data_IF_764295504953
#
_entry.id   IF_764295504953
#
_cell.length_a   1.000
_cell.length_b   1.000
_cell.length_c   1.000
_cell.angle_alpha   90.00
_cell.angle_beta   90.00
_cell.angle_gamma   90.00
#
_symmetry.space_group_name_H-M   'P 1'
#
loop_
_entity.id
_entity.type
_entity.pdbx_description
1 polymer ?
#
# COMPACT_ATOMS: atom_id res chain seq x y z
N UNK A 1 -32.74 -7.94 5.83
CA UNK A 1 -31.28 -7.70 6.41
C UNK A 1 -30.06 -8.78 5.77
N UNK A 2 -29.83 -9.99 6.32
CA UNK A 2 -29.07 -11.21 5.89
C UNK A 2 -28.83 -11.36 4.49
N UNK A 3 -30.03 -11.60 3.72
CA UNK A 3 -30.00 -11.64 2.21
C UNK A 3 -28.99 -9.98 1.96
N UNK A 4 -29.70 -9.45 1.95
CA UNK A 4 -28.88 -8.06 1.41
C UNK A 4 -27.31 -8.22 1.80
N UNK A 5 -27.09 -8.26 2.89
CA UNK A 5 -25.82 -8.30 3.44
C UNK A 5 -24.88 -9.57 2.73
N UNK A 6 -25.51 -10.64 2.35
CA UNK A 6 -24.98 -11.40 1.69
C UNK A 6 -24.65 -11.31 0.14
N UNK A 7 -25.87 -10.49 -0.74
CA UNK A 7 -25.39 -9.59 -1.80
C UNK A 7 -24.59 -8.86 -1.88
N UNK A 8 -24.47 -8.29 -0.91
CA UNK A 8 -23.40 -7.06 -0.75
C UNK A 8 -21.77 -7.89 -0.79
N UNK A 9 -21.93 -8.54 0.23
CA UNK A 9 -20.11 -9.62 0.35
C UNK A 9 -19.68 -10.35 -1.07
N UNK A 10 -21.48 -10.74 -2.06
CA UNK A 10 -20.89 -11.60 -2.98
C UNK A 10 -20.55 -10.44 -4.89
N UNK A 11 -20.34 -8.75 -4.03
CA UNK A 11 -20.00 -8.58 -5.03
C UNK A 11 -18.52 -8.36 -5.11
N UNK A 12 -17.73 -9.58 -5.32
CA UNK A 12 -16.05 -9.84 -5.43
C UNK A 12 -14.91 -8.46 -5.15
N UNK A 13 -15.48 -7.35 -5.36
CA UNK A 13 -14.90 -6.32 -5.36
C UNK A 13 -14.75 -6.17 -3.80
N UNK A 14 -15.83 -6.03 -3.54
CA UNK A 14 -15.66 -6.00 -1.46
C UNK A 14 -15.01 -6.61 -1.43
N UNK A 15 -15.09 -8.19 -1.29
CA UNK A 15 -14.01 -8.92 -0.15
C UNK A 15 -12.73 -8.86 -1.02
N UNK A 16 -12.40 -8.37 -2.15
CA UNK A 16 -11.09 -8.18 -2.45
C UNK A 16 -10.14 -7.03 -1.77
N UNK A 17 -10.95 -6.00 -1.46
CA UNK A 17 -10.91 -4.51 -0.75
C UNK A 17 -10.27 -5.21 0.60
N UNK A 18 -11.45 -5.82 1.32
CA UNK A 18 -11.33 -6.28 2.48
C UNK A 18 -10.26 -7.09 2.57
N UNK A 19 -9.53 -7.93 1.97
CA UNK A 19 -8.65 -8.68 2.71
C UNK A 19 -7.70 -7.71 2.22
N UNK A 20 -7.34 -6.92 0.75
CA UNK A 20 -6.32 -6.24 1.11
C UNK A 20 -6.08 -5.31 2.25
N UNK A 21 -6.97 -4.36 2.91
CA UNK A 21 -6.97 -3.63 4.01
C UNK A 21 -6.73 -4.27 5.35
N UNK A 22 -7.22 -5.88 5.38
CA UNK A 22 -6.79 -6.75 6.65
C UNK A 22 -5.62 -7.00 6.40
N UNK A 23 -4.75 -7.50 5.18
CA UNK A 23 -3.36 -7.72 5.05
C UNK A 23 -2.57 -6.84 5.20
N UNK A 24 -2.97 -5.70 4.63
CA UNK A 24 -2.04 -4.54 4.91
C UNK A 24 -1.97 -4.04 6.09
N UNK A 25 -3.08 -4.11 7.09
CA UNK A 25 -2.95 -3.78 8.03
C UNK A 25 -1.86 -4.27 9.14
N UNK A 26 -2.37 -6.12 9.27
CA UNK A 26 -1.67 -6.79 9.72
C UNK A 26 0.05 -7.16 9.29
N UNK A 27 0.86 -6.65 8.32
CA UNK A 27 1.84 -6.40 7.38
C UNK A 27 2.86 -5.25 8.40
N UNK A 28 2.14 -4.11 8.11
CA UNK A 28 2.39 -2.48 8.63
C UNK A 28 2.56 -3.17 10.86
N UNK A 29 1.83 -3.97 11.30
CA UNK A 29 1.89 -4.19 11.94
C UNK A 29 3.38 -5.02 12.54
N UNK A 30 3.58 -6.32 11.83
CA UNK A 30 4.88 -7.13 11.77
C UNK A 30 6.07 -6.42 11.39
N UNK A 31 6.16 -5.15 10.33
CA UNK A 31 7.26 -4.38 10.12
C UNK A 31 6.99 -3.55 11.17
N UNK A 32 6.29 -2.52 11.74
CA UNK A 32 6.73 -1.46 12.76
C UNK A 32 6.75 -2.70 14.11
N UNK A 33 6.68 -3.80 14.47
CA UNK A 33 7.26 -4.46 15.59
C UNK A 33 8.71 -4.78 15.40
N UNK A 34 9.06 -5.52 14.47
CA UNK A 34 10.50 -5.17 13.34
C UNK A 34 11.52 -4.20 13.92
N UNK A 35 10.77 -3.12 13.20
CA UNK A 35 11.60 -1.85 13.23
C UNK A 35 11.51 -1.39 15.51
N UNK A 36 10.81 -1.34 15.84
CA UNK A 36 10.56 -0.73 16.89
C UNK A 36 11.34 -1.81 18.17
N UNK A 37 11.71 -3.09 17.63
CA UNK A 37 11.86 -4.07 19.00
C UNK A 37 13.29 -4.55 18.13
N UNK A 38 13.48 -4.39 17.36
CA UNK A 38 15.06 -4.94 16.78
C UNK A 38 15.87 -3.92 16.16
N UNK A 39 15.31 -3.11 15.46
CA UNK A 39 16.32 -2.12 14.62
C UNK A 39 16.77 -0.69 15.59
N UNK A 40 15.65 -0.55 16.21
CA UNK A 40 15.72 0.71 17.32
C UNK A 40 16.66 0.07 18.28
N UNK A 41 16.89 -0.78 18.98
CA UNK A 41 17.64 -1.65 19.84
C UNK A 41 18.98 -2.08 19.09
N UNK A 42 19.41 -2.10 18.19
CA UNK A 42 20.74 -1.99 17.73
C UNK A 42 20.87 -0.93 17.49
N UNK A 43 20.30 0.41 16.95
CA UNK A 43 20.72 1.99 16.43
C UNK A 43 20.88 2.18 18.20
N UNK A 44 20.26 2.01 18.88
CA UNK A 44 20.29 2.24 20.35
C UNK A 44 21.47 1.98 20.73
N UNK A 45 22.11 0.71 20.66
CA UNK A 45 23.59 0.00 21.07
C UNK A 45 24.69 0.41 20.24
N UNK A 46 24.37 1.13 18.99
CA UNK A 46 25.64 1.78 18.13
C UNK A 46 25.85 3.46 18.52
N UNK A 47 24.69 4.02 18.87
CA UNK A 47 24.71 5.53 18.96
C UNK A 47 23.85 5.96 20.77
N UNK A 48 24.21 4.81 21.13
CA UNK A 48 24.41 5.30 23.10
C UNK A 48 23.00 6.07 23.24
N UNK A 49 22.78 7.08 22.77
CA UNK A 49 21.49 7.75 22.94
C UNK A 49 19.85 7.87 21.92
N UNK A 50 19.62 6.91 21.95
CA UNK A 50 18.49 7.10 20.72
C UNK A 50 17.37 7.82 21.24
N UNK A 51 17.14 8.41 22.23
CA UNK A 51 16.33 9.26 23.02
C UNK A 51 16.17 11.05 22.58
N UNK A 52 15.79 11.40 21.38
CA UNK A 52 15.91 13.02 21.01
C UNK A 52 14.50 13.41 21.57
N UNK A 53 13.73 12.52 22.19
CA UNK A 53 12.11 13.13 23.11
C UNK A 53 12.26 14.10 24.20
N UNK A 54 13.98 14.37 24.71
CA UNK A 54 14.53 14.69 25.99
C UNK A 54 15.18 16.26 25.27
N UNK A 55 15.31 16.54 23.85
CA UNK A 55 15.46 17.56 23.30
C UNK A 55 14.21 18.45 23.43
N UNK A 56 13.94 19.45 24.18
CA UNK A 56 12.90 20.15 24.37
C UNK A 56 13.33 21.31 24.00
N UNK A 57 12.91 22.67 23.38
CA UNK A 57 13.34 23.65 22.60
C UNK A 57 12.15 24.78 24.00
N UNK A 58 12.22 24.82 25.11
CA UNK A 58 11.15 25.95 25.52
C UNK A 58 11.23 27.52 25.09
N UNK A 59 10.50 27.33 24.07
CA UNK A 59 9.60 28.80 23.74
C UNK A 59 8.63 29.56 24.80
N UNK A 60 9.36 30.13 25.45
CA UNK A 60 8.34 31.04 26.46
C UNK A 60 7.14 29.88 27.07
N UNK A 61 7.72 29.47 27.99
CA UNK A 61 7.00 27.85 28.95
C UNK A 61 6.15 27.55 27.84
N UNK A 62 6.21 27.13 26.39
CA UNK A 62 5.44 25.54 26.11
C UNK A 62 7.00 24.75 25.40
N UNK A 63 6.91 23.52 26.16
CA UNK A 63 7.66 22.81 25.84
C UNK A 63 8.06 22.26 24.08
N UNK A 64 8.27 22.69 23.49
CA UNK A 64 8.35 21.66 22.03
C UNK A 64 9.42 20.75 21.95
N UNK A 65 8.87 19.47 21.75
CA UNK A 65 9.39 17.91 21.78
C UNK A 65 10.21 17.89 20.25
N UNK A 66 10.85 18.85 19.64
CA UNK A 66 11.01 18.65 18.53
C UNK A 66 11.93 17.30 17.89
N UNK A 67 12.27 16.91 19.29
CA UNK A 67 13.27 15.46 19.11
C UNK A 67 12.17 14.33 19.27
N UNK A 68 10.86 14.13 19.73
CA UNK A 68 9.79 13.58 19.59
C UNK A 68 9.33 13.08 17.61
N UNK A 69 9.71 14.39 17.32
CA UNK A 69 9.17 14.53 15.95
C UNK A 69 10.39 13.49 15.04
N UNK A 70 11.79 14.48 15.29
CA UNK A 70 12.94 13.71 13.93
C UNK A 70 13.14 12.24 14.70
N UNK A 71 12.73 11.35 15.89
CA UNK A 71 12.62 10.14 16.22
C UNK A 71 11.49 9.54 15.17
N UNK A 72 10.59 10.10 15.36
CA UNK A 72 9.31 9.48 14.09
C UNK A 72 9.84 9.45 12.86
N UNK A 73 10.09 10.35 12.20
CA UNK A 73 10.80 10.68 10.87
C UNK A 73 12.14 9.93 10.92
N UNK A 74 12.93 9.27 11.93
CA UNK A 74 14.04 8.29 11.68
C UNK A 74 13.33 7.40 11.40
N UNK A 75 12.19 6.71 12.33
CA UNK A 75 11.56 5.16 12.28
C UNK A 75 11.02 5.02 11.23
N UNK A 76 10.46 6.24 10.49
CA UNK A 76 9.31 6.14 9.28
C UNK A 76 10.85 6.10 8.18
N UNK A 77 12.14 6.35 7.90
CA UNK A 77 13.06 5.93 6.73
C UNK A 77 13.33 4.65 6.99
N UNK A 78 13.57 4.09 8.57
CA UNK A 78 14.31 2.56 8.40
C UNK A 78 12.63 1.81 8.22
N UNK A 79 11.87 2.39 8.98
CA UNK A 79 10.27 1.18 8.24
C UNK A 79 10.49 1.56 6.53
N UNK A 80 10.24 2.56 5.77
CA UNK A 80 10.18 3.02 4.75
C UNK A 80 11.59 1.52 3.63
N UNK A 81 12.88 2.03 4.21
CA UNK A 81 13.67 0.91 4.00
C UNK A 81 13.55 -0.04 4.13
N UNK A 82 13.32 -0.93 4.86
CA UNK A 82 13.12 -2.21 5.42
C UNK A 82 12.32 -2.93 4.63
N UNK A 83 10.91 -2.05 4.73
CA UNK A 83 9.93 -2.55 3.39
C UNK A 83 10.12 -2.41 2.03
N UNK A 84 11.30 -1.71 2.07
CA UNK A 84 11.41 -1.54 0.30
C UNK A 84 12.47 -2.53 0.28
N UNK A 85 13.28 -3.05 1.08
CA UNK A 85 14.51 -3.73 0.49
C UNK A 85 13.41 -5.37 0.87
N UNK A 86 13.23 -5.77 2.04
CA UNK A 86 13.24 -7.07 2.13
C UNK A 86 11.13 -7.40 1.58
N UNK A 87 10.47 -6.31 1.18
CA UNK A 87 9.81 -6.85 0.30
C UNK A 87 9.57 -6.45 -1.50
N UNK A 88 9.94 -5.36 -1.56
CA UNK A 88 9.45 -4.44 -2.87
C UNK A 88 10.71 -5.06 -3.45
N UNK A 89 11.82 -5.10 -3.04
CA UNK A 89 12.88 -5.19 -3.98
C UNK A 89 12.79 -6.90 -4.29
N UNK A 90 12.60 -7.80 -3.53
CA UNK A 90 12.60 -9.35 -3.96
C UNK A 90 11.14 -9.78 -4.34
N UNK A 91 9.89 -8.97 -4.58
CA UNK A 91 8.93 -8.60 -5.21
C UNK A 91 8.95 -8.52 -6.86
N UNK A 92 9.95 -7.52 -6.82
CA UNK A 92 10.31 -6.89 -8.16
C UNK A 92 10.86 -7.73 -9.11
N UNK A 93 12.35 -8.69 -7.82
CA UNK A 93 12.93 -9.51 -8.55
C UNK A 93 12.18 -10.45 -8.94
N UNK A 94 11.17 -11.08 -8.66
CA UNK A 94 10.43 -12.31 -8.77
C UNK A 94 9.53 -12.32 -9.61
N UNK A 95 9.08 -11.05 -9.70
CA UNK A 95 8.21 -10.33 -10.84
C UNK A 95 8.82 -10.39 -12.14
N UNK A 96 10.15 -10.18 -11.88
CA UNK A 96 10.86 -9.23 -13.07
C UNK A 96 11.32 -10.92 -13.63
N UNK A 97 11.60 -12.06 -12.77
CA UNK A 97 11.68 -13.48 -13.38
C UNK A 97 10.46 -14.15 -13.32
N UNK A 98 9.21 -13.87 -13.00
CA UNK A 98 7.93 -14.85 -13.53
C UNK A 98 7.36 -13.66 -14.89
N UNK A 99 7.75 -13.00 -15.35
CA UNK A 99 7.07 -12.51 -16.95
C UNK A 99 5.66 -12.88 -16.91
N UNK A 100 4.74 -12.97 -16.06
CA UNK A 100 3.34 -12.04 -16.82
C UNK A 100 3.36 -10.80 -16.08
N UNK A 101 3.24 -9.73 -16.57
CA UNK A 101 2.71 -8.69 -15.42
C UNK A 101 1.12 -9.11 -14.45
N UNK A 102 1.34 -9.54 -13.98
CA UNK A 102 -0.05 -9.56 -13.11
C UNK A 102 -1.14 -8.45 -13.36
N UNK A 103 -1.85 -8.35 -14.06
CA UNK A 103 -2.86 -7.45 -14.39
C UNK A 103 -3.16 -6.59 -12.85
N UNK A 104 -2.66 -5.48 -12.99
CA UNK A 104 -3.22 -4.57 -11.93
C UNK A 104 -4.49 -4.14 -12.64
N UNK A 105 -5.15 -4.86 -12.48
CA UNK A 105 -6.99 -4.95 -13.29
C UNK A 105 -7.30 -3.74 -14.39
N UNK A 106 -6.13 -4.00 -15.15
CA UNK A 106 -6.38 -3.32 -16.33
C UNK A 106 -7.26 -2.99 -16.97
N UNK A 107 -8.15 -2.13 -17.25
CA UNK A 107 -9.87 -2.44 -17.24
C UNK A 107 -10.25 -3.07 -18.96
N UNK A 108 -10.16 -4.17 -18.85
CA UNK A 108 -10.70 -5.41 -19.81
C UNK A 108 -11.19 -4.66 -20.74
N UNK A 109 -11.86 -3.61 -20.60
CA UNK A 109 -13.58 -2.75 -21.47
C UNK A 109 -12.85 -1.22 -21.91
N UNK A 110 -12.92 -1.09 -22.89
CA UNK A 110 -12.94 0.09 -23.83
C UNK A 110 -14.70 1.10 -23.76
N UNK A 111 -14.43 2.40 -23.62
CA UNK A 111 -16.19 2.33 -23.95
C UNK A 111 -15.90 2.53 -25.21
N UNK A 112 -17.09 2.15 -26.42
CA UNK A 112 -17.23 2.55 -27.88
C UNK A 112 -17.50 3.71 -27.84
N UNK A 113 -17.17 4.54 -28.83
CA UNK A 113 -17.29 6.20 -29.37
C UNK A 113 -18.50 6.31 -29.78
N UNK A 114 -19.49 5.39 -30.22
CA UNK A 114 -20.92 5.51 -30.69
C UNK A 114 -22.04 5.35 -29.93
N UNK A 115 -21.58 4.38 -29.16
CA UNK A 115 -22.76 3.75 -28.20
C UNK A 115 -22.84 3.85 -26.77
N UNK A 116 -21.06 4.21 -26.08
CA UNK A 116 -20.51 4.45 -25.00
C UNK A 116 -21.44 3.07 -24.13
N UNK A 117 -21.28 2.24 -24.20
CA UNK A 117 -21.49 0.97 -24.13
C UNK A 117 -19.60 0.25 -23.85
N UNK A 118 -19.70 -0.56 -23.07
CA UNK A 118 -18.35 -1.18 -22.17
C UNK A 118 -18.03 -2.29 -23.34
N UNK A 119 -16.91 -2.34 -23.88
CA UNK A 119 -16.39 -3.35 -24.82
C UNK A 119 -15.32 -4.12 -24.45
N UNK A 120 -15.04 -4.97 -24.92
CA UNK A 120 -13.43 -5.80 -24.41
C UNK A 120 -12.64 -4.98 -25.34
N UNK A 121 -11.38 -4.45 -24.94
CA UNK A 121 -10.46 -3.75 -25.62
C UNK A 121 -9.76 -4.85 -27.00
N UNK A 122 -9.68 -5.97 -27.16
CA UNK A 122 -9.54 -6.43 -27.90
C UNK A 122 -10.74 -6.46 -29.48
N UNK A 123 -12.18 -6.04 -29.06
CA UNK A 123 -12.99 -5.94 -29.69
C UNK A 123 -12.80 -4.80 -31.28
N UNK A 124 -13.02 -5.72 -31.99
CA UNK A 124 -12.78 -5.02 -33.63
C UNK A 124 -14.35 -4.36 -34.00
N UNK A 125 -15.75 -4.71 -33.50
CA UNK A 125 -16.32 -4.65 -33.93
C UNK A 125 -17.71 -4.67 -32.25
N UNK A 126 -18.27 -3.37 -32.12
CA UNK A 126 -19.12 -3.47 -30.76
C UNK A 126 -20.44 -4.17 -31.15
N UNK A 127 -20.69 -5.30 -29.80
CA UNK A 127 -21.48 -6.23 -29.59
C UNK A 127 -22.91 -5.81 -29.80
N UNK A 128 -23.14 -3.94 -29.34
CA UNK A 128 -24.30 -2.95 -28.99
C UNK A 128 -24.62 -2.52 -29.73
N UNK A 129 -24.14 -1.62 -30.94
CA UNK A 129 -24.17 -0.75 -31.75
C UNK A 129 -23.76 -1.77 -33.51
N UNK A 130 -22.91 -2.78 -33.47
CA UNK A 130 -22.13 -3.11 -34.74
C UNK A 130 -21.00 -2.13 -35.59
N UNK A 131 -21.11 -1.20 -34.82
CA UNK A 131 -19.91 -0.35 -35.40
C UNK A 131 -18.39 -0.97 -35.19
N UNK A 132 -17.42 -0.19 -35.84
CA UNK A 132 -16.39 -0.85 -36.41
C UNK A 132 -15.30 -0.20 -35.24
N UNK A 133 -14.57 -0.60 -34.31
CA UNK A 133 -13.58 -0.03 -33.27
C UNK A 133 -12.35 -0.20 -33.69
N UNK A 134 -11.67 1.20 -33.80
CA UNK A 134 -10.54 1.07 -33.77
C UNK A 134 -9.77 0.49 -33.12
#
# INVERSE_FOLDING_TARGET
MLKGFRDFILRGNVVDLAVAVIIGGAFGAVVTALTNNILMQFIAAIIKKPDFSKVVFDLNGTPIQYGSFLNAVINFLIVAGVVYFFVVVPLNYLLAKVKKPAEVVAPTTKPCPECLSDVPIAARRCKFCTSQLA
#
